data_IF_179941948941
#
_entry.id   IF_179941948941
#
_cell.length_a   1.000
_cell.length_b   1.000
_cell.length_c   1.000
_cell.angle_alpha   90.00
_cell.angle_beta   90.00
_cell.angle_gamma   90.00
#
_symmetry.space_group_name_H-M   'P 1'
#
loop_
_entity.id
_entity.type
_entity.pdbx_description
1 polymer ?
#
# COMPACT_ATOMS: atom_id res chain seq x y z
N UNK A 1 -46.68 -69.23 -2.87
CA UNK A 1 -45.31 -68.43 -2.37
C UNK A 1 -44.40 -67.81 -3.92
N UNK A 2 -44.83 -66.67 -3.33
CA UNK A 2 -43.72 -65.66 -4.65
C UNK A 2 -43.47 -64.86 -3.96
N UNK A 3 -41.94 -64.40 -3.23
CA UNK A 3 -41.34 -63.43 -2.61
C UNK A 3 -41.54 -62.50 -3.44
N UNK A 4 -41.20 -61.44 -3.43
CA UNK A 4 -40.85 -60.15 -4.14
C UNK A 4 -39.52 -59.75 -3.34
N UNK A 5 -37.99 -59.94 -4.28
CA UNK A 5 -37.16 -59.38 -3.49
C UNK A 5 -37.29 -57.85 -3.45
N UNK A 6 -36.82 -57.53 -2.57
CA UNK A 6 -37.21 -56.14 -2.34
C UNK A 6 -35.86 -55.33 -2.88
N UNK A 7 -35.15 -54.75 -3.82
CA UNK A 7 -33.81 -54.24 -3.61
C UNK A 7 -33.59 -53.06 -2.85
N UNK A 8 -32.32 -53.13 -2.35
CA UNK A 8 -31.90 -52.37 -1.42
C UNK A 8 -31.87 -51.07 -1.81
N UNK A 9 -32.36 -49.48 -1.51
CA UNK A 9 -32.10 -48.51 -1.68
C UNK A 9 -30.46 -47.92 -1.25
N UNK A 10 -29.62 -47.78 -2.41
CA UNK A 10 -28.62 -47.85 -1.72
C UNK A 10 -28.46 -45.97 -1.99
N UNK A 11 -28.23 -45.39 -1.50
CA UNK A 11 -27.80 -43.60 -0.96
C UNK A 11 -26.69 -43.62 -1.48
N UNK A 12 -26.94 -43.01 -2.52
CA UNK A 12 -25.56 -42.55 -2.96
C UNK A 12 -24.75 -41.33 -2.28
N UNK A 13 -23.84 -41.97 -1.62
CA UNK A 13 -22.68 -41.11 -0.93
C UNK A 13 -22.45 -40.28 -2.20
N UNK A 14 -22.99 -38.81 -2.17
CA UNK A 14 -22.94 -37.45 -3.14
C UNK A 14 -21.20 -37.59 -2.11
N UNK A 15 -20.29 -37.43 -3.34
CA UNK A 15 -18.94 -36.86 -2.76
C UNK A 15 -19.11 -35.01 -2.73
N UNK A 16 -18.27 -34.71 -1.92
CA UNK A 16 -18.19 -33.47 -1.57
C UNK A 16 -17.62 -32.50 -2.60
N UNK A 17 -17.10 -32.76 -3.73
CA UNK A 17 -16.85 -32.59 -4.80
C UNK A 17 -17.76 -32.22 -5.92
N UNK A 18 -18.93 -33.26 -5.67
CA UNK A 18 -19.82 -32.83 -7.20
C UNK A 18 -20.58 -31.86 -6.28
N UNK A 19 -20.77 -31.68 -5.21
CA UNK A 19 -21.42 -30.01 -4.67
C UNK A 19 -21.04 -29.02 -4.68
N UNK A 20 -20.04 -28.83 -4.42
CA UNK A 20 -19.18 -27.64 -4.46
C UNK A 20 -18.30 -27.64 -5.77
N UNK A 21 -18.57 -26.24 -5.94
CA UNK A 21 -17.77 -25.52 -7.36
C UNK A 21 -16.12 -25.52 -7.14
N UNK A 22 -15.72 -26.36 -7.30
CA UNK A 22 -14.21 -25.97 -6.59
C UNK A 22 -13.39 -25.20 -7.44
N UNK A 23 -13.72 -25.06 -8.78
CA UNK A 23 -13.44 -24.02 -9.79
C UNK A 23 -12.77 -22.70 -9.34
N UNK A 24 -14.98 -21.82 -8.37
CA UNK A 24 -14.43 -20.79 -8.53
C UNK A 24 -14.29 -20.55 -7.48
N UNK A 25 -14.41 -21.16 -6.28
CA UNK A 25 -13.25 -21.32 -5.02
C UNK A 25 -12.02 -20.96 -4.90
N UNK A 26 -11.37 -22.30 -5.87
CA UNK A 26 -9.90 -21.33 -5.92
C UNK A 26 -9.53 -20.49 -6.70
N UNK A 27 -10.03 -19.86 -7.30
CA UNK A 27 -9.92 -18.51 -7.75
C UNK A 27 -10.52 -17.36 -7.21
N UNK A 28 -11.02 -17.44 -6.04
CA UNK A 28 -11.60 -16.65 -4.92
C UNK A 28 -10.25 -17.14 -3.53
N UNK A 29 -10.07 -17.69 -3.61
CA UNK A 29 -8.87 -18.12 -2.61
C UNK A 29 -7.96 -19.32 -2.65
N UNK A 30 -6.48 -18.71 -3.42
CA UNK A 30 -5.51 -19.64 -3.38
C UNK A 30 -5.31 -20.92 -2.48
N UNK A 31 -5.38 -22.23 -2.98
CA UNK A 31 -4.96 -23.26 -2.45
C UNK A 31 -3.34 -23.02 -1.84
N UNK A 32 -2.40 -22.60 -2.35
CA UNK A 32 -1.21 -22.40 -2.23
C UNK A 32 -0.80 -21.48 -2.11
N UNK A 33 0.15 -21.11 -0.77
CA UNK A 33 1.24 -20.13 -0.65
C UNK A 33 2.27 -20.75 -0.43
N UNK A 34 3.10 -20.47 -1.86
CA UNK A 34 5.01 -20.31 -1.80
C UNK A 34 5.43 -19.20 -1.16
N UNK A 35 6.32 -18.78 -0.59
CA UNK A 35 7.12 -17.45 0.47
C UNK A 35 8.50 -17.73 -0.34
N UNK A 36 9.27 -17.32 -1.70
CA UNK A 36 9.99 -17.58 -2.09
C UNK A 36 11.31 -15.79 -1.62
N UNK A 37 12.54 -15.52 -1.40
CA UNK A 37 12.93 -14.65 -0.74
C UNK A 37 12.72 -13.08 -1.66
N UNK A 38 12.30 -13.42 -2.90
CA UNK A 38 12.25 -12.21 -3.96
C UNK A 38 10.67 -12.01 -4.26
N UNK A 39 9.66 -13.18 -3.80
CA UNK A 39 8.64 -12.83 -4.21
C UNK A 39 7.57 -13.97 -3.40
N UNK A 40 5.93 -13.94 -3.80
CA UNK A 40 5.16 -14.87 -3.17
C UNK A 40 4.13 -15.14 -4.02
N UNK A 41 4.31 -16.52 -4.39
CA UNK A 41 3.44 -17.45 -5.61
C UNK A 41 2.08 -17.66 -4.96
N UNK A 42 1.06 -17.56 -5.35
CA UNK A 42 -0.34 -17.48 -5.03
C UNK A 42 -0.91 -18.03 -5.95
N UNK A 43 -1.35 -19.55 -6.51
CA UNK A 43 -1.82 -20.03 -7.64
C UNK A 43 -1.15 -20.09 -8.50
N UNK A 44 -1.43 -18.69 -9.73
CA UNK A 44 -1.11 -18.78 -11.01
C UNK A 44 -0.35 -17.29 -10.83
N UNK A 45 -0.87 -15.93 -9.59
CA UNK A 45 -0.18 -14.91 -8.99
C UNK A 45 1.25 -15.27 -8.63
N UNK A 46 1.87 -13.85 -8.97
CA UNK A 46 3.07 -13.69 -8.66
C UNK A 46 2.70 -11.77 -7.69
N UNK A 47 3.36 -12.24 -6.46
CA UNK A 47 3.44 -10.76 -5.79
C UNK A 47 4.67 -10.70 -5.38
N UNK A 48 5.08 -9.52 -5.57
CA UNK A 48 6.48 -8.84 -4.87
C UNK A 48 5.92 -7.80 -4.02
N UNK A 49 6.80 -8.12 -2.67
CA UNK A 49 6.64 -6.90 -1.80
C UNK A 49 8.25 -6.00 -1.83
N UNK A 50 7.72 -4.60 -2.31
CA UNK A 50 9.15 -3.57 -2.39
C UNK A 50 8.84 -2.75 -0.88
N UNK A 51 9.75 -2.26 -0.05
CA UNK A 51 9.75 -2.17 1.10
C UNK A 51 10.89 -0.65 0.23
N UNK A 52 9.60 0.14 1.20
CA UNK A 52 10.72 1.83 0.80
C UNK A 52 11.48 2.59 1.67
N UNK A 53 12.44 2.29 2.19
CA UNK A 53 13.62 2.57 3.13
C UNK A 53 14.03 4.47 3.10
N UNK A 54 14.16 4.91 1.98
CA UNK A 54 13.67 5.91 2.49
C UNK A 54 13.27 7.10 1.33
N UNK A 55 12.61 8.30 1.63
CA UNK A 55 12.26 8.54 0.28
C UNK A 55 13.67 9.68 -0.20
N UNK A 56 13.53 10.75 -1.09
CA UNK A 56 14.48 10.88 -1.64
C UNK A 56 14.08 12.58 -1.02
N UNK A 57 15.62 13.10 -0.66
CA UNK A 57 15.96 14.32 0.18
C UNK A 57 15.92 15.54 -0.54
N UNK A 58 16.09 14.89 -2.29
CA UNK A 58 16.03 16.63 -2.95
C UNK A 58 14.74 16.18 -4.26
N UNK A 59 14.02 16.92 -4.18
CA UNK A 59 13.17 17.06 -5.36
C UNK A 59 13.66 16.68 -6.49
N UNK A 60 13.39 15.41 -7.41
CA UNK A 60 13.71 15.26 -8.71
C UNK A 60 12.50 14.50 -9.01
N UNK A 61 11.85 15.35 -9.90
CA UNK A 61 10.86 14.79 -10.81
C UNK A 61 10.52 13.17 -10.97
N UNK A 62 9.57 12.41 -11.19
CA UNK A 62 9.43 11.26 -11.10
C UNK A 62 10.12 10.04 -10.89
N UNK A 63 10.66 10.45 -9.70
CA UNK A 63 11.08 9.14 -8.67
C UNK A 63 10.23 7.91 -8.40
N UNK A 64 9.01 7.63 -9.43
CA UNK A 64 8.10 6.72 -8.89
C UNK A 64 8.28 6.35 -10.46
N UNK A 65 8.43 7.15 -11.54
CA UNK A 65 8.71 6.62 -12.85
C UNK A 65 8.88 4.88 -12.96
N UNK A 66 9.76 4.16 -12.39
CA UNK A 66 10.03 3.14 -12.25
C UNK A 66 9.27 2.09 -12.05
N UNK A 67 8.10 2.12 -11.06
CA UNK A 67 6.98 1.85 -10.40
C UNK A 67 5.73 1.81 -11.69
N UNK A 68 5.95 2.74 -12.41
CA UNK A 68 5.13 3.36 -13.14
C UNK A 68 5.27 2.36 -14.68
N UNK A 69 6.53 1.86 -14.85
CA UNK A 69 6.80 1.32 -16.02
C UNK A 69 6.67 -0.36 -15.64
N UNK A 70 5.88 -0.81 -14.20
CA UNK A 70 5.78 -2.29 -14.10
C UNK A 70 4.65 -2.17 -14.69
N UNK A 71 4.22 -3.49 -15.65
CA UNK A 71 3.40 -3.74 -16.21
C UNK A 71 2.50 -4.93 -14.77
N UNK A 72 1.13 -4.36 -14.45
CA UNK A 72 0.52 -5.16 -13.37
C UNK A 72 0.01 -4.13 -12.51
N UNK A 73 -0.84 -4.70 -11.63
CA UNK A 73 -1.82 -3.88 -10.62
C UNK A 73 -0.77 -3.57 -9.24
N UNK A 74 -0.60 -2.12 -9.05
CA UNK A 74 0.05 -1.51 -8.01
C UNK A 74 -0.95 -1.67 -6.44
N UNK A 75 -0.62 -1.92 -5.46
CA UNK A 75 -1.50 -1.31 -4.33
C UNK A 75 -0.14 -0.81 -3.47
N UNK A 76 -0.34 0.21 -2.91
CA UNK A 76 0.53 1.27 -1.66
C UNK A 76 -0.31 1.49 -0.62
N UNK A 77 0.13 0.73 0.44
CA UNK A 77 -0.45 0.55 1.86
C UNK A 77 0.71 1.36 2.70
N UNK A 78 0.29 2.73 3.05
CA UNK A 78 0.94 3.33 3.90
C UNK A 78 0.44 3.40 5.37
N UNK A 79 1.05 2.81 6.67
CA UNK A 79 0.61 2.71 7.68
C UNK A 79 1.15 4.15 8.45
N UNK A 80 0.35 5.25 8.56
CA UNK A 80 0.46 6.75 9.41
C UNK A 80 0.51 6.65 10.50
N UNK A 81 1.24 6.28 11.48
CA UNK A 81 0.52 6.86 13.31
C UNK A 81 0.62 8.30 13.38
N UNK A 82 -0.41 8.91 14.24
CA UNK A 82 -0.24 9.98 14.99
C UNK A 82 0.68 10.25 15.30
N UNK A 83 2.14 11.32 15.01
CA UNK A 83 3.07 11.55 15.52
C UNK A 83 2.76 12.41 16.52
N UNK A 84 3.48 13.07 17.78
CA UNK A 84 2.85 14.29 18.78
C UNK A 84 2.60 15.49 18.03
N UNK A 85 2.19 15.84 18.35
CA UNK A 85 1.69 17.60 17.29
C UNK A 85 2.75 18.85 17.92
N UNK A 86 3.08 18.15 18.72
CA UNK A 86 4.17 19.19 19.85
C UNK A 86 5.38 19.40 18.91
N UNK A 87 6.19 18.73 18.27
CA UNK A 87 7.24 18.02 17.69
C UNK A 87 7.06 19.22 16.34
N UNK A 88 5.90 18.62 15.46
CA UNK A 88 5.59 19.86 14.37
C UNK A 88 5.25 20.99 14.65
N UNK A 89 4.48 21.70 15.98
CA UNK A 89 3.98 22.69 16.13
C UNK A 89 5.61 23.62 16.17
N UNK A 90 6.56 23.15 17.72
CA UNK A 90 7.77 23.01 17.71
C UNK A 90 8.44 23.85 16.31
N UNK A 91 8.79 22.72 15.42
CA UNK A 91 9.44 22.86 14.27
C UNK A 91 8.47 24.03 13.22
N UNK A 92 7.95 24.37 13.19
CA UNK A 92 6.95 25.25 12.49
C UNK A 92 7.61 26.27 13.03
N UNK A 93 7.03 26.86 14.48
CA UNK A 93 7.29 28.04 15.02
C UNK A 93 8.79 28.49 15.40
N UNK A 94 9.90 27.49 15.03
CA UNK A 94 11.07 27.62 15.05
C UNK A 94 11.47 28.17 13.58
N UNK A 95 11.30 27.85 12.92
CA UNK A 95 11.09 27.99 11.49
C UNK A 95 11.05 29.39 10.96
N UNK A 96 9.03 29.82 11.43
CA UNK A 96 8.72 31.04 11.35
C UNK A 96 9.91 31.95 11.86
N UNK A 97 10.03 32.01 13.11
CA UNK A 97 11.15 33.03 13.54
C UNK A 97 12.12 32.75 13.06
N UNK A 98 13.06 31.56 12.74
CA UNK A 98 14.04 32.13 11.84
C UNK A 98 14.37 33.17 10.70
N UNK A 99 13.06 32.93 10.34
CA UNK A 99 12.38 33.45 8.45
C UNK A 99 12.47 35.09 8.92
N UNK A 100 11.63 35.14 9.89
CA UNK A 100 11.11 36.79 10.19
C UNK A 100 12.69 37.48 10.58
N UNK A 101 13.77 36.52 11.56
CA UNK A 101 15.02 36.97 11.69
C UNK A 101 16.06 37.05 10.57
N UNK A 102 15.80 36.57 9.56
CA UNK A 102 16.56 37.21 7.96
C UNK A 102 15.73 38.21 7.71
N UNK A 103 14.43 38.21 7.29
CA UNK A 103 13.96 39.39 7.35
C UNK A 103 15.09 40.76 7.68
N UNK A 104 14.62 40.50 9.05
CA UNK A 104 14.90 41.87 9.62
C UNK A 104 16.95 42.30 9.63
N UNK A 105 17.36 41.12 9.19
CA UNK A 105 18.84 41.36 8.85
C UNK A 105 19.12 41.61 7.61
N UNK A 106 18.18 41.33 6.83
CA UNK A 106 18.35 41.66 5.12
C UNK A 106 17.90 43.17 4.68
N UNK A 107 18.87 43.63 4.11
CA UNK A 107 18.79 45.06 3.76
C UNK A 107 18.38 45.57 2.16
N UNK A 108 18.54 44.25 1.77
CA UNK A 108 18.25 43.97 0.24
C UNK A 108 16.29 44.09 0.03
N UNK A 109 15.97 45.38 -0.54
CA UNK A 109 14.45 44.99 -1.39
C UNK A 109 14.15 43.78 -1.47
N UNK A 110 14.49 43.27 -2.67
CA UNK A 110 14.13 42.32 -3.57
C UNK A 110 13.93 41.07 -2.99
N UNK A 111 15.07 40.87 -2.06
CA UNK A 111 15.26 39.89 -1.00
C UNK A 111 14.10 39.65 -0.03
N UNK A 112 13.96 41.02 0.47
CA UNK A 112 13.28 41.40 1.39
C UNK A 112 12.15 40.81 1.20
N UNK A 113 11.42 41.51 0.24
CA UNK A 113 10.29 40.83 -0.68
C UNK A 113 9.95 39.72 -0.76
N UNK A 114 10.92 38.66 -1.28
CA UNK A 114 10.66 37.32 -1.06
C UNK A 114 10.55 36.66 -0.17
N UNK A 115 11.15 36.93 1.07
CA UNK A 115 10.88 36.18 2.52
C UNK A 115 10.20 36.75 3.17
N UNK A 116 9.38 37.62 2.96
CA UNK A 116 8.15 38.27 3.32
C UNK A 116 6.76 37.41 2.91
N UNK A 117 7.02 37.29 1.47
CA UNK A 117 5.73 36.11 1.00
C UNK A 117 6.44 34.65 1.45
N UNK A 118 7.15 34.16 1.60
CA UNK A 118 7.54 32.79 2.44
C UNK A 118 7.10 33.01 3.71
N UNK A 119 7.24 33.84 4.34
CA UNK A 119 6.67 33.82 5.58
C UNK A 119 4.89 34.29 5.76
N UNK A 120 3.91 34.94 4.73
CA UNK A 120 3.14 35.17 4.56
C UNK A 120 2.43 33.59 3.92
N UNK A 121 3.04 32.56 3.51
CA UNK A 121 3.19 31.16 2.83
C UNK A 121 3.02 30.14 3.77
N UNK A 122 3.07 30.57 4.87
CA UNK A 122 4.11 29.50 5.98
C UNK A 122 3.44 29.42 6.80
#
# INVERSE_FOLDING_TARGET
MFKRRQQPHVEKEQALSDVLDGSSLDMIYPFSWEECTDHIESGDNFIRVIAIIDYPKSRYGNWLSELKRKKGNITIVQFLESSNSTKMVEHYNKTIKNKQAEVLKTFDPLKKRQLEKQVEAA
#
